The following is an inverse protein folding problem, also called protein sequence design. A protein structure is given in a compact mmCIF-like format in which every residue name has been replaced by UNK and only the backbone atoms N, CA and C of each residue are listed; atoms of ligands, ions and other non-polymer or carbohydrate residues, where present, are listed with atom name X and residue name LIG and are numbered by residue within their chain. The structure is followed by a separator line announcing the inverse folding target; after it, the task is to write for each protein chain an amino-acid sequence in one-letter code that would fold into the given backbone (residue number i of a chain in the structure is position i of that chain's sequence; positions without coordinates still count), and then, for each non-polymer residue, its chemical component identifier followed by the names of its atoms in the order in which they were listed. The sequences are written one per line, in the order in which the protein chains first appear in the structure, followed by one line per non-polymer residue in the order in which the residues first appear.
data_IF_494756004924
#
_entry.id   IF_494756004924
#
_cell.length_a   1.000
_cell.length_b   1.000
_cell.length_c   1.000
_cell.angle_alpha   90.00
_cell.angle_beta   90.00
_cell.angle_gamma   90.00
#
_symmetry.space_group_name_H-M   'P 1'
#
loop_
_entity.id
_entity.type
_entity.pdbx_description
1 polymer ?
#
# COMPACT_ATOMS: atom_id res chain seq x y z
N UNK A 1 -4.43 2.15 18.88
CA UNK A 1 -5.62 0.57 18.95
C UNK A 1 -5.89 0.16 18.01
N UNK A 2 -6.02 0.90 16.44
CA UNK A 2 -6.21 -0.13 15.43
C UNK A 2 -5.53 -1.31 15.03
N UNK A 3 -3.98 -0.44 15.03
CA UNK A 3 -3.17 -1.75 14.92
C UNK A 3 -3.25 -3.26 16.08
N UNK A 4 -3.60 -3.16 17.17
CA UNK A 4 -3.90 -3.76 18.21
C UNK A 4 -5.06 -4.82 17.70
N UNK A 5 -6.12 -4.13 17.37
CA UNK A 5 -7.23 -5.16 16.29
C UNK A 5 -6.78 -5.21 15.31
N UNK A 6 -6.49 -5.23 13.90
CA UNK A 6 -5.80 -5.13 13.00
C UNK A 6 -5.24 -6.56 13.22
N UNK A 7 -3.94 -6.67 14.30
CA UNK A 7 -3.06 -7.18 14.60
C UNK A 7 -3.52 -9.23 14.82
N UNK A 8 -4.41 -8.53 16.33
CA UNK A 8 -5.29 -9.67 17.08
C UNK A 8 -6.55 -10.50 15.96
N UNK A 9 -7.07 -9.80 14.95
CA UNK A 9 -8.26 -10.23 14.54
C UNK A 9 -8.14 -10.97 13.13
N UNK A 10 -6.82 -9.84 12.31
CA UNK A 10 -6.53 -9.97 10.63
C UNK A 10 -5.12 -10.58 10.77
N UNK A 11 -4.12 -10.18 10.86
CA UNK A 11 -3.11 -10.06 10.08
C UNK A 11 -2.58 -11.27 11.02
N UNK A 12 -2.93 -11.77 12.03
CA UNK A 12 -2.56 -12.66 13.24
C UNK A 12 -3.03 -14.13 12.30
N UNK A 13 -4.31 -14.04 11.43
CA UNK A 13 -4.88 -15.13 10.55
C UNK A 13 -4.19 -15.16 9.54
N UNK A 14 -4.06 -14.54 8.62
CA UNK A 14 -4.00 -13.80 6.98
C UNK A 14 -2.35 -14.59 7.19
N UNK A 15 -1.74 -14.67 8.53
CA UNK A 15 -0.26 -14.81 7.59
C UNK A 15 -0.08 -16.60 7.98
N UNK A 16 -1.23 -16.99 8.22
CA UNK A 16 -0.99 -18.41 8.70
C UNK A 16 -1.90 -19.10 7.00
N UNK A 17 -2.55 -18.10 6.34
CA UNK A 17 -2.34 -18.96 4.92
C UNK A 17 -1.17 -18.64 3.74
N UNK A 18 -0.35 -18.05 4.55
CA UNK A 18 0.84 -18.07 3.63
C UNK A 18 1.93 -19.11 4.19
N UNK A 19 2.14 -20.06 3.16
CA UNK A 19 3.41 -21.24 3.10
C UNK A 19 4.82 -20.66 3.84
N UNK A 20 5.56 -21.72 4.25
CA UNK A 20 6.61 -20.68 5.09
C UNK A 20 7.68 -20.79 3.75
N UNK A 21 7.44 -21.44 2.65
CA UNK A 21 8.16 -21.20 1.42
C UNK A 21 8.10 -20.20 0.74
N UNK A 22 7.35 -19.18 1.00
CA UNK A 22 7.38 -17.89 0.84
C UNK A 22 7.84 -17.00 1.47
N UNK A 23 9.12 -15.80 0.80
CA UNK A 23 9.93 -15.28 0.99
C UNK A 23 8.94 -13.71 1.52
N UNK A 24 9.36 -13.53 2.72
CA UNK A 24 8.50 -12.16 2.80
C UNK A 24 8.74 -10.91 2.24
N UNK A 25 9.77 -10.78 1.07
CA UNK A 25 9.93 -9.68 0.37
C UNK A 25 8.96 -10.04 -0.54
N UNK A 26 8.58 -10.78 -1.25
CA UNK A 26 7.30 -11.59 -2.19
C UNK A 26 6.24 -11.26 -1.86
N UNK A 27 5.60 -11.22 -0.64
CA UNK A 27 4.63 -10.51 -0.42
C UNK A 27 4.46 -9.42 -0.14
N UNK A 28 5.09 -8.63 0.10
CA UNK A 28 5.08 -7.06 0.38
C UNK A 28 4.78 -6.32 -1.27
N UNK A 29 6.22 -7.56 -2.42
CA UNK A 29 6.17 -6.89 -3.48
C UNK A 29 4.50 -7.70 -4.16
N UNK A 30 3.98 -8.39 -3.91
CA UNK A 30 2.60 -8.99 -4.65
C UNK A 30 1.41 -7.91 -4.21
N UNK A 31 1.97 -7.28 -2.95
CA UNK A 31 1.01 -6.08 -2.83
C UNK A 31 0.68 -5.11 -3.45
N UNK A 32 2.41 -4.53 -3.47
CA UNK A 32 2.63 -3.57 -4.60
C UNK A 32 1.89 -4.08 -5.70
N UNK A 33 2.38 -4.76 -6.77
CA UNK A 33 2.17 -5.08 -8.05
C UNK A 33 0.20 -4.67 -7.95
N UNK A 34 -0.46 -5.46 -6.87
CA UNK A 34 -1.85 -5.00 -7.16
C UNK A 34 -2.63 -4.01 -6.89
N UNK A 35 -1.98 -3.30 -6.03
CA UNK A 35 -1.72 -1.60 -5.52
C UNK A 35 -1.85 -0.78 -7.42
N UNK A 36 -0.49 -1.27 -7.78
CA UNK A 36 -0.37 -0.20 -8.94
C UNK A 36 -1.19 -0.59 -10.15
N UNK A 37 -1.45 -1.92 -10.09
CA UNK A 37 -2.73 -2.74 -10.90
C UNK A 37 -4.03 -2.21 -10.75
N UNK A 38 -4.58 -1.92 -9.34
CA UNK A 38 -5.97 -1.08 -8.69
C UNK A 38 -5.24 0.70 -9.49
N UNK A 39 -4.28 1.03 -9.28
CA UNK A 39 -4.72 2.54 -9.82
C UNK A 39 -4.78 2.65 -11.16
N UNK A 40 -4.09 2.04 -12.57
CA UNK A 40 -3.98 1.53 -13.48
C UNK A 40 -5.61 1.11 -13.82
N UNK A 41 -6.40 0.81 -13.13
CA UNK A 41 -7.85 0.40 -13.30
C UNK A 41 -8.67 1.64 -13.11
N UNK A 42 -8.18 2.78 -11.95
CA UNK A 42 -9.14 3.87 -12.33
C UNK A 42 -8.29 4.88 -13.25
N UNK A 43 -7.15 4.95 -13.49
CA UNK A 43 -6.08 5.91 -14.24
C UNK A 43 -6.97 6.23 -15.77
N UNK A 44 -7.30 5.00 -16.12
CA UNK A 44 -7.68 4.36 -17.58
C UNK A 44 -9.02 5.47 -17.98
N UNK A 45 -9.55 5.76 -16.78
CA UNK A 45 -11.06 6.48 -17.14
C UNK A 45 -10.63 8.28 -16.88
N UNK A 46 -9.81 8.24 -15.61
CA UNK A 46 -9.41 9.39 -15.37
C UNK A 46 -8.05 9.80 -15.75
N UNK A 47 -7.59 10.41 -17.07
CA UNK A 47 -6.30 10.54 -17.29
C UNK A 47 -5.96 11.75 -16.78
N UNK A 48 -6.40 13.05 -16.76
CA UNK A 48 -6.36 14.35 -15.93
C UNK A 48 -6.92 14.28 -14.72
N UNK A 49 -7.35 13.54 -13.98
CA UNK A 49 -8.12 12.90 -12.52
C UNK A 49 -9.10 13.98 -12.41
N UNK A 50 -9.71 14.23 -13.13
CA UNK A 50 -11.07 15.31 -13.26
C UNK A 50 -12.16 14.58 -13.45
N UNK A 51 -12.08 13.50 -13.97
CA UNK A 51 -13.23 12.53 -15.05
C UNK A 51 -13.86 11.94 -13.92
N UNK A 52 -15.32 11.62 -14.16
CA UNK A 52 -15.96 10.29 -13.07
C UNK A 52 -15.70 8.87 -13.76
N UNK A 53 -14.76 8.04 -13.27
CA UNK A 53 -15.23 6.45 -13.50
C UNK A 53 -16.06 5.76 -12.90
N UNK A 54 -15.84 4.60 -13.71
CA UNK A 54 -17.20 3.88 -13.06
C UNK A 54 -16.53 3.38 -11.78
N UNK A 55 -18.12 2.99 -10.91
CA UNK A 55 -18.14 2.65 -9.20
C UNK A 55 -17.30 1.42 -9.32
N UNK A 56 -16.80 0.20 -10.36
CA UNK A 56 -16.12 -0.53 -9.98
C UNK A 56 -14.62 -0.22 -9.53
N UNK A 57 -14.08 0.84 -9.94
CA UNK A 57 -12.69 1.40 -9.65
C UNK A 57 -12.20 1.64 -8.64
N UNK A 58 -13.42 2.38 -7.89
CA UNK A 58 -12.96 3.30 -6.89
C UNK A 58 -13.42 2.02 -5.79
N UNK A 59 -13.75 1.21 -5.76
CA UNK A 59 -13.90 -0.37 -4.85
C UNK A 59 -12.56 -1.15 -5.55
N UNK A 60 -11.86 -1.33 -6.41
CA UNK A 60 -11.06 -1.99 -7.28
C UNK A 60 -9.44 -1.43 -6.15
N UNK A 61 -9.34 -0.30 -6.50
CA UNK A 61 -8.73 0.75 -5.57
C UNK A 61 -8.97 0.66 -3.70
N UNK A 62 -9.86 0.74 -3.11
CA UNK A 62 -9.88 0.44 -2.09
C UNK A 62 -9.48 -1.00 -1.56
N UNK A 63 -9.58 -2.12 -2.41
CA UNK A 63 -9.72 -2.99 -2.49
C UNK A 63 -8.05 -2.94 -2.76
N UNK A 64 -7.66 -2.49 -3.49
CA UNK A 64 -6.05 -2.89 -3.69
C UNK A 64 -5.48 -1.93 -2.69
N UNK A 65 -5.71 -1.03 -1.92
CA UNK A 65 -4.73 -0.15 -0.65
C UNK A 65 -5.21 -1.18 0.57
N UNK A 66 -6.13 -1.69 0.86
CA UNK A 66 -6.56 -2.99 2.17
C UNK A 66 -5.54 -3.95 1.86
N UNK A 67 -5.25 -4.43 0.68
CA UNK A 67 -4.96 -5.44 -0.09
C UNK A 67 -3.36 -5.29 0.32
N UNK A 68 -2.29 -4.36 -0.28
CA UNK A 68 -0.83 -3.71 0.05
C UNK A 68 -1.19 -3.47 1.36
N UNK A 69 -1.72 -3.12 2.20
CA UNK A 69 -1.56 -2.30 4.03
C UNK A 69 -1.68 -3.77 4.87
N UNK A 70 -2.45 -4.91 4.01
CA UNK A 70 -2.53 -6.45 4.73
C UNK A 70 -1.24 -6.96 4.00
N UNK A 71 -0.76 -6.74 3.49
CA UNK A 71 0.62 -8.05 2.61
C UNK A 71 1.67 -7.10 3.23
N UNK A 72 1.94 -5.89 3.23
CA UNK A 72 2.86 -5.22 3.83
C UNK A 72 2.85 -5.65 5.70
N UNK A 73 1.77 -5.43 6.33
CA UNK A 73 1.68 -6.00 7.67
C UNK A 73 2.02 -7.51 8.15
N UNK A 74 1.99 -8.46 7.02
CA UNK A 74 2.15 -9.97 7.09
C UNK A 74 3.83 -10.01 6.94
N UNK A 75 4.25 -9.05 6.33
CA UNK A 75 5.28 -9.32 6.08
C UNK A 75 7.24 -9.66 6.66
N UNK A 76 6.73 -8.76 7.69
CA UNK A 76 7.75 -8.92 8.75
C UNK A 76 7.37 -9.68 9.90
N UNK A 77 5.79 -10.31 9.63
CA UNK A 77 5.38 -11.38 10.74
C UNK A 77 5.76 -13.08 10.08
N UNK A 78 6.15 -12.78 8.83
CA UNK A 78 6.22 -14.00 7.80
C UNK A 78 8.24 -14.01 8.14
N UNK A 79 8.78 -12.83 8.06
CA UNK A 79 10.39 -12.65 8.14
C UNK A 79 10.69 -13.40 9.33
N UNK A 80 9.53 -13.07 10.49
CA UNK A 80 9.86 -13.53 12.40
C UNK A 80 9.70 -15.10 11.98
N UNK A 81 8.97 -15.54 11.28
CA UNK A 81 8.12 -16.91 11.31
C UNK A 81 9.38 -17.92 10.28
N UNK A 82 9.88 -17.15 9.47
CA UNK A 82 10.86 -17.79 8.82
C UNK A 82 12.80 -17.75 9.08
N UNK A 83 12.88 -16.76 10.23
CA UNK A 83 14.00 -16.47 10.97
C UNK A 83 14.91 -15.45 9.78
N UNK A 84 14.10 -15.14 8.77
CA UNK A 84 15.10 -14.16 7.58
C UNK A 84 15.14 -12.98 7.89
N UNK A 85 14.15 -12.48 9.04
CA UNK A 85 14.30 -10.86 9.35
C UNK A 85 15.34 -9.92 9.24
N UNK A 86 15.57 -8.85 9.18
CA UNK A 86 17.09 -8.14 9.03
C UNK A 86 17.28 -6.58 7.82
N UNK A 87 18.02 -6.22 8.19
CA UNK A 87 18.07 -4.88 7.57
C UNK A 87 17.82 -4.63 5.99
N UNK A 88 17.99 -5.83 5.14
CA UNK A 88 17.99 -5.66 3.36
C UNK A 88 16.05 -5.92 3.65
N UNK A 89 15.88 -6.62 4.23
CA UNK A 89 14.27 -6.93 3.83
C UNK A 89 13.56 -5.44 4.68
N UNK A 90 13.84 -4.98 5.32
CA UNK A 90 13.04 -3.48 6.03
C UNK A 90 13.58 -2.35 4.81
N UNK A 91 14.98 -2.59 4.63
CA UNK A 91 14.86 -1.84 3.29
C UNK A 91 14.14 -1.68 1.94
N UNK A 92 14.04 -3.32 1.60
CA UNK A 92 13.19 -3.62 0.50
C UNK A 92 11.48 -3.32 0.76
N UNK A 93 10.88 -3.26 2.18
CA UNK A 93 9.58 -2.78 2.43
C UNK A 93 9.52 -1.35 2.18
N UNK A 94 10.41 -0.63 3.01
CA UNK A 94 10.29 0.75 2.85
C UNK A 94 10.30 1.10 1.62
N UNK A 95 11.31 0.82 0.45
CA UNK A 95 11.11 1.15 -0.70
C UNK A 95 9.71 0.49 -1.47
N UNK A 96 8.81 -0.61 -1.37
CA UNK A 96 7.80 -0.89 -1.57
C UNK A 96 6.99 0.58 -0.90
N UNK A 97 6.81 0.75 0.36
CA UNK A 97 6.09 1.80 0.71
C UNK A 97 6.24 2.98 -0.03
N UNK A 98 7.21 3.47 -0.02
CA UNK A 98 7.17 4.71 -0.94
C UNK A 98 7.04 4.71 -2.09
N UNK A 99 6.87 3.82 -3.03
CA UNK A 99 6.04 3.42 -4.02
C UNK A 99 4.73 3.75 -4.19
N UNK A 100 4.63 2.55 -3.35
CA UNK A 100 2.72 2.35 -3.28
C UNK A 100 2.11 3.89 -2.37
N UNK A 101 2.79 4.77 -1.58
CA UNK A 101 2.31 5.79 -1.54
C UNK A 101 2.10 6.80 -2.28
N UNK A 102 3.00 6.67 -3.40
CA UNK A 102 2.68 7.63 -4.77
C UNK A 102 1.45 6.83 -5.30
N UNK A 103 1.31 5.86 -5.91
CA UNK A 103 -0.07 5.17 -6.73
C UNK A 103 -1.08 5.48 -5.61
N UNK A 104 -1.06 5.40 -4.46
CA UNK A 104 -2.07 5.54 -3.49
C UNK A 104 -2.81 7.23 -3.51
N UNK A 105 -1.76 8.24 -3.15
CA UNK A 105 -1.86 9.20 -3.44
C UNK A 105 -2.77 9.67 -5.26
N UNK A 106 -2.12 9.06 -6.33
CA UNK A 106 -2.56 8.97 -7.26
C UNK A 106 -4.24 8.39 -7.36
N UNK A 107 -4.56 7.66 -7.18
CA UNK A 107 -5.84 6.62 -6.53
C UNK A 107 -6.44 8.04 -5.94
N UNK A 108 -5.97 8.51 -4.34
CA UNK A 108 -6.88 9.50 -4.10
C UNK A 108 -7.29 10.73 -5.30
N UNK A 109 -6.22 11.06 -5.88
CA UNK A 109 -6.70 12.22 -6.60
C UNK A 109 -7.29 11.98 -7.97
N UNK A 110 -7.74 10.13 -8.59
CA UNK A 110 -8.88 9.94 -9.28
C UNK A 110 -9.82 10.03 -8.83
N UNK A 111 -9.93 9.16 -7.39
CA UNK A 111 -11.30 9.04 -6.79
C UNK A 111 -11.81 10.27 -6.31
N UNK A 112 -10.93 11.63 -6.38
CA UNK A 112 -11.31 12.36 -5.95
C UNK A 112 -12.41 13.88 -7.13
N UNK A 113 -11.64 13.30 -7.98
CA UNK A 113 -11.41 13.88 -9.37
C UNK A 113 -10.56 15.55 -8.99
N UNK A 114 -10.03 15.32 -8.09
CA UNK A 114 -9.13 16.79 -7.74
C UNK A 114 -7.93 17.21 -8.71
N UNK A 115 -7.57 16.81 -9.74
CA UNK A 115 -6.56 17.23 -10.97
C UNK A 115 -5.53 17.29 -10.33
N UNK A 116 -4.23 17.91 -11.30
CA UNK A 116 -3.21 18.50 -10.90
C UNK A 116 -2.65 19.51 -10.80
N UNK A 117 -3.19 20.32 -9.81
CA UNK A 117 -3.55 21.34 -9.46
C UNK A 117 -2.16 21.91 -8.04
N UNK A 118 -2.30 22.87 -7.42
CA UNK A 118 -1.59 23.34 -5.96
C UNK A 118 -1.97 22.11 -4.89
N UNK A 119 -3.21 21.61 -5.43
CA UNK A 119 -4.08 20.84 -3.73
C UNK A 119 -3.68 19.76 -4.25
N UNK A 120 -3.13 18.96 -5.39
CA UNK A 120 -2.50 17.93 -5.83
C UNK A 120 -1.57 17.97 -4.97
N UNK A 121 -0.40 18.75 -5.29
CA UNK A 121 0.91 18.99 -4.53
C UNK A 121 0.80 18.57 -2.94
N UNK A 122 -0.28 19.71 -2.73
CA UNK A 122 -0.22 19.52 -1.10
C UNK A 122 -0.74 18.30 -0.78
N UNK A 123 -1.55 17.40 -1.34
CA UNK A 123 -2.19 16.25 -0.86
C UNK A 123 -0.44 14.93 -0.83
N UNK A 124 0.17 15.50 -1.92
CA UNK A 124 1.30 14.33 -2.33
C UNK A 124 2.35 15.07 -0.98
N UNK A 125 2.55 15.88 -0.31
CA UNK A 125 3.14 16.43 0.31
C UNK A 125 2.88 16.07 1.68
N UNK A 126 1.83 15.98 2.11
CA UNK A 126 0.87 15.28 3.10
C UNK A 126 0.83 14.10 3.34
N UNK A 127 1.35 13.30 2.79
CA UNK A 127 1.29 12.12 2.23
C UNK A 127 2.89 12.01 2.26
N UNK A 128 3.87 12.34 1.69
CA UNK A 128 5.37 11.83 1.71
C UNK A 128 5.85 12.11 3.24
N UNK A 129 4.69 13.52 3.88
CA UNK A 129 6.36 13.97 5.33
C UNK A 129 6.35 13.14 6.18
N UNK A 130 4.95 12.51 6.44
CA UNK A 130 5.28 11.44 7.76
C UNK A 130 5.83 10.25 7.39
N UNK A 131 5.33 9.96 5.84
CA UNK A 131 6.19 8.80 5.38
C UNK A 131 7.75 8.78 5.90
N UNK A 132 8.83 9.88 5.67
CA UNK A 132 9.93 10.28 5.76
C UNK A 132 9.75 10.78 7.40
N UNK A 133 9.37 11.15 7.88
CA UNK A 133 9.28 10.70 9.55
C UNK A 133 9.22 9.72 10.13
N UNK A 134 8.66 8.81 9.95
CA UNK A 134 8.12 7.44 10.30
C UNK A 134 9.69 7.07 10.15
N UNK A 135 9.64 7.22 9.28
CA UNK A 135 11.48 6.27 8.24
C UNK A 135 12.32 6.65 9.12
N UNK A 136 12.76 7.96 9.82
CA UNK A 136 13.74 8.38 10.86
C UNK A 136 13.77 7.75 11.92
N UNK A 137 12.13 7.26 12.36
CA UNK A 137 12.36 6.96 13.70
C UNK A 137 12.61 5.48 14.39
N UNK A 138 12.76 4.67 12.96
CA UNK A 138 13.04 3.22 12.68
C UNK A 138 14.71 3.18 12.98
#
# INVERSE_FOLDING_TARGET
MLDNFMNQYWWNKVILLVPKEIAPNMITLVGLVAMILSYFSIAYYTPTFTEESPKWTYLANAFGLFFYQTMDAIDGKQARRTGSAGPLGQLFDHGCDSISTTFICMSIMASTALGSGPQAMALLMFMIVPFFLAQWEE
#
